data_IF_269843761572
#
_entry.id   IF_269843761572
#
_cell.length_a   1.000
_cell.length_b   1.000
_cell.length_c   1.000
_cell.angle_alpha   90.00
_cell.angle_beta   90.00
_cell.angle_gamma   90.00
#
_symmetry.space_group_name_H-M   'P 1'
#
loop_
_entity.id
_entity.type
_entity.pdbx_description
1 polymer ?
#
# COMPACT_ATOMS: atom_id res chain seq x y z
N UNK A 1 -16.06 -11.26 85.30
CA UNK A 1 -14.77 -12.32 85.61
C UNK A 1 -14.27 -12.94 84.38
N UNK A 2 -12.94 -12.96 84.09
CA UNK A 2 -12.20 -13.76 83.28
C UNK A 2 -12.45 -13.62 81.62
N UNK A 3 -11.30 -13.01 81.02
CA UNK A 3 -10.36 -13.39 79.59
C UNK A 3 -10.40 -14.10 78.89
N UNK A 4 -10.57 -14.10 77.70
CA UNK A 4 -9.77 -14.81 76.43
C UNK A 4 -10.25 -14.72 75.26
N UNK A 5 -10.10 -14.30 73.97
CA UNK A 5 -10.49 -14.27 72.49
C UNK A 5 -10.12 -15.67 71.80
N UNK A 6 -10.72 -16.18 71.68
CA UNK A 6 -10.55 -17.31 70.10
C UNK A 6 -10.53 -16.88 68.83
N UNK A 7 -9.55 -16.86 67.93
CA UNK A 7 -9.09 -16.97 66.49
C UNK A 7 -10.36 -17.88 66.07
N UNK A 8 -11.00 -17.89 65.16
CA UNK A 8 -11.56 -18.56 63.62
C UNK A 8 -11.79 -17.67 62.73
N UNK A 9 -11.21 -18.03 61.59
CA UNK A 9 -11.00 -17.67 60.13
C UNK A 9 -12.87 -17.16 59.61
N UNK A 10 -13.06 -16.20 59.03
CA UNK A 10 -13.79 -15.90 57.91
C UNK A 10 -13.07 -16.72 56.56
N UNK A 11 -13.63 -17.51 56.18
CA UNK A 11 -13.99 -17.56 55.19
C UNK A 11 -14.93 -16.88 54.37
N UNK A 12 -14.42 -15.96 53.36
CA UNK A 12 -14.85 -15.10 52.35
C UNK A 12 -15.05 -16.90 50.97
N UNK A 13 -16.09 -16.89 50.83
CA UNK A 13 -16.14 -17.44 49.54
C UNK A 13 -16.35 -16.65 48.32
N UNK A 14 -15.21 -16.43 47.73
CA UNK A 14 -14.53 -15.26 46.63
C UNK A 14 -15.57 -16.03 45.47
N UNK A 15 -16.56 -15.10 45.24
CA UNK A 15 -17.00 -15.28 43.62
C UNK A 15 -15.89 -15.39 42.39
N UNK A 16 -15.20 -15.93 42.09
CA UNK A 16 -14.81 -15.96 41.07
C UNK A 16 -15.23 -15.65 39.30
N UNK A 17 -15.03 -14.07 39.31
CA UNK A 17 -15.25 -13.62 38.19
C UNK A 17 -14.31 -14.01 37.26
N UNK A 18 -14.41 -15.37 36.24
CA UNK A 18 -13.17 -15.68 35.21
C UNK A 18 -12.97 -14.59 34.21
N UNK A 19 -11.95 -13.80 34.56
CA UNK A 19 -11.82 -13.06 33.66
C UNK A 19 -9.88 -13.35 33.23
N UNK A 20 -10.64 -14.29 32.01
CA UNK A 20 -9.10 -15.26 31.29
C UNK A 20 -9.29 -14.99 30.40
N UNK A 21 -8.50 -14.66 29.67
CA UNK A 21 -8.16 -14.80 27.96
C UNK A 21 -7.81 -13.40 27.22
N UNK A 22 -7.44 -11.80 27.27
CA UNK A 22 -6.61 -10.94 26.97
C UNK A 22 -5.13 -11.41 26.89
N UNK A 23 -4.66 -12.42 26.48
CA UNK A 23 -3.28 -12.23 26.60
C UNK A 23 -2.83 -11.42 25.34
N UNK A 24 -1.93 -10.89 25.78
CA UNK A 24 -1.04 -9.84 25.14
C UNK A 24 -0.30 -10.52 24.06
N UNK A 25 -0.56 -10.19 22.71
CA UNK A 25 0.26 -10.27 21.62
C UNK A 25 1.39 -9.28 21.96
N UNK A 26 2.54 -10.33 22.36
CA UNK A 26 3.70 -9.30 23.23
C UNK A 26 4.33 -8.76 22.04
N UNK A 27 4.54 -7.32 22.34
CA UNK A 27 4.99 -6.30 21.66
C UNK A 27 6.37 -6.65 20.43
N UNK A 28 7.21 -7.77 21.14
CA UNK A 28 8.02 -8.40 20.23
C UNK A 28 7.71 -8.79 18.94
N UNK A 29 6.68 -9.44 18.85
CA UNK A 29 5.99 -10.15 17.95
C UNK A 29 5.89 -9.31 16.51
N UNK A 30 5.54 -7.73 16.97
CA UNK A 30 5.07 -6.75 16.02
C UNK A 30 6.58 -5.92 15.59
N UNK A 31 7.56 -6.29 16.99
CA UNK A 31 8.97 -5.52 16.56
C UNK A 31 9.51 -6.72 15.83
N UNK A 32 9.89 -7.51 15.47
CA UNK A 32 9.96 -8.94 14.87
C UNK A 32 9.73 -8.44 13.28
N UNK A 33 8.08 -8.53 13.26
CA UNK A 33 7.91 -8.33 11.33
C UNK A 33 8.47 -6.90 10.89
N UNK A 34 8.68 -5.64 12.24
CA UNK A 34 8.93 -4.42 11.73
C UNK A 34 10.49 -4.47 11.67
N UNK A 35 11.13 -5.42 12.19
CA UNK A 35 12.71 -5.93 12.18
C UNK A 35 12.99 -6.52 10.81
N UNK A 36 12.05 -7.78 10.30
CA UNK A 36 12.23 -8.11 9.40
C UNK A 36 12.19 -7.56 8.12
N UNK A 37 11.54 -6.87 7.85
CA UNK A 37 10.59 -5.82 6.65
C UNK A 37 11.99 -4.53 6.61
N UNK A 38 12.73 -4.56 7.98
CA UNK A 38 13.63 -3.64 7.89
C UNK A 38 15.17 -4.37 7.32
N UNK A 39 15.08 -5.57 7.95
CA UNK A 39 16.30 -6.61 7.35
C UNK A 39 16.44 -7.05 6.20
N UNK A 40 16.05 -7.01 5.37
CA UNK A 40 15.42 -7.38 4.28
C UNK A 40 16.01 -6.35 3.19
N UNK A 41 16.69 -5.06 3.94
CA UNK A 41 16.84 -3.56 2.90
C UNK A 41 18.35 -4.37 2.81
N UNK A 42 18.85 -4.98 1.92
CA UNK A 42 20.64 -5.27 1.90
C UNK A 42 20.74 -3.69 1.75
N UNK A 43 22.24 -3.38 2.16
CA UNK A 43 23.10 -2.21 1.58
C UNK A 43 22.35 -1.50 0.35
N UNK A 44 21.58 -0.56 0.70
CA UNK A 44 21.08 0.53 -0.47
C UNK A 44 21.64 1.48 -0.53
N UNK A 45 22.10 1.92 0.84
CA UNK A 45 22.85 3.52 1.00
C UNK A 45 23.46 4.34 -0.03
N UNK A 46 23.97 3.66 -1.22
CA UNK A 46 24.59 4.14 -2.59
C UNK A 46 24.41 4.13 -3.51
N UNK A 47 22.61 3.52 -3.44
CA UNK A 47 22.59 3.52 -4.94
C UNK A 47 21.11 4.76 -5.37
N UNK A 48 20.64 5.23 -6.17
CA UNK A 48 19.99 6.05 -6.74
C UNK A 48 18.62 5.34 -6.46
N UNK A 49 16.92 5.69 -5.81
CA UNK A 49 16.70 5.23 -5.94
C UNK A 49 15.22 4.30 -7.29
N UNK A 50 15.84 5.53 -8.36
CA UNK A 50 15.39 4.82 -9.57
C UNK A 50 16.41 3.37 -9.60
N UNK A 51 17.76 3.27 -9.45
CA UNK A 51 18.89 1.90 -10.27
C UNK A 51 18.47 0.92 -9.11
N UNK A 52 18.10 1.07 -7.80
CA UNK A 52 17.40 -0.13 -7.35
C UNK A 52 16.00 -0.24 -7.81
N UNK A 53 15.32 0.33 -8.18
CA UNK A 53 13.53 0.16 -8.46
C UNK A 53 14.04 -0.91 -10.03
N UNK A 54 14.77 -0.35 -10.67
CA UNK A 54 14.83 -0.51 -12.13
C UNK A 54 15.86 -2.03 -11.91
N UNK A 55 16.48 -2.45 -11.07
CA UNK A 55 17.02 -3.77 -10.91
C UNK A 55 16.43 -4.89 -10.51
N UNK A 56 15.36 -4.32 -9.05
CA UNK A 56 14.60 -4.99 -8.66
C UNK A 56 13.21 -5.73 -9.46
N UNK A 57 12.83 -4.85 -10.74
CA UNK A 57 11.86 -5.35 -11.39
C UNK A 57 12.32 -6.37 -12.69
N UNK A 58 13.77 -6.04 -12.75
CA UNK A 58 14.31 -7.10 -13.89
C UNK A 58 14.86 -8.11 -13.19
N UNK A 59 15.43 -8.45 -11.84
CA UNK A 59 15.84 -9.51 -11.00
C UNK A 59 14.53 -10.70 -10.67
N UNK A 60 13.05 -9.97 -10.71
CA UNK A 60 12.00 -10.54 -10.41
C UNK A 60 10.96 -10.82 -11.55
N UNK A 61 11.35 -10.85 -12.63
CA UNK A 61 10.61 -11.25 -14.01
C UNK A 61 9.95 -12.45 -14.16
N UNK A 62 10.74 -13.38 -13.85
CA UNK A 62 10.67 -14.98 -13.52
C UNK A 62 9.66 -15.02 -12.37
N UNK A 63 9.54 -14.11 -11.11
CA UNK A 63 8.87 -14.45 -9.75
C UNK A 63 8.12 -13.74 -9.86
N UNK A 64 6.74 -13.78 -9.91
CA UNK A 64 5.47 -12.90 -9.71
C UNK A 64 4.69 -13.62 -9.39
N UNK A 65 4.26 -13.46 -8.18
CA UNK A 65 2.52 -13.35 -7.22
C UNK A 65 1.69 -12.65 -7.80
N UNK A 66 0.13 -13.29 -7.98
CA UNK A 66 -0.67 -11.63 -7.44
C UNK A 66 -1.30 -12.32 -6.39
N UNK A 67 -2.21 -11.05 -5.82
CA UNK A 67 -2.87 -10.43 -4.87
C UNK A 67 -4.18 -9.71 -5.75
N UNK A 68 -5.43 -10.13 -4.86
CA UNK A 68 -6.46 -9.02 -5.39
C UNK A 68 -6.81 -8.77 -3.88
N UNK A 69 -6.90 -7.20 -3.44
CA UNK A 69 -7.38 -7.36 -2.46
C UNK A 69 -8.37 -5.64 -2.69
N UNK A 70 -9.65 -6.24 -2.35
CA UNK A 70 -10.67 -4.81 -2.30
C UNK A 70 -10.56 -3.97 -0.92
N UNK A 71 -10.92 -2.84 -1.17
CA UNK A 71 -10.69 -1.59 -0.28
C UNK A 71 -11.97 -0.64 -0.70
N UNK A 72 -12.44 0.47 0.29
CA UNK A 72 -13.43 1.52 0.12
C UNK A 72 -12.70 2.49 -0.91
N UNK A 73 -11.35 2.76 -1.55
CA UNK A 73 -10.94 3.41 -2.37
C UNK A 73 -9.95 2.54 -3.13
N UNK A 74 -9.60 2.46 -4.07
CA UNK A 74 -8.78 2.12 -5.04
C UNK A 74 -7.46 2.61 -5.08
N UNK A 75 -7.52 4.14 -5.00
CA UNK A 75 -6.59 4.93 -5.29
C UNK A 75 -5.44 4.91 -3.73
N UNK A 76 -5.99 5.02 -3.14
CA UNK A 76 -5.32 4.86 -1.58
C UNK A 76 -4.74 3.20 -1.23
N UNK A 77 -5.53 2.33 -1.72
CA UNK A 77 -4.89 1.46 -2.07
C UNK A 77 -3.55 1.20 -3.01
N UNK A 78 -3.49 1.76 -4.35
CA UNK A 78 -2.74 1.74 -5.11
C UNK A 78 -1.50 2.71 -4.36
N UNK A 79 -2.22 3.71 -3.91
CA UNK A 79 -0.94 4.54 -3.48
C UNK A 79 -0.16 3.58 -2.05
N UNK A 80 -0.49 2.72 -1.13
CA UNK A 80 -0.12 2.22 -0.21
C UNK A 80 0.74 0.88 -1.07
N UNK A 81 0.30 -0.10 -1.95
CA UNK A 81 0.93 -0.87 -2.43
C UNK A 81 1.46 -0.78 -3.24
N UNK A 82 1.72 0.42 -3.91
CA UNK A 82 2.76 1.26 -4.56
C UNK A 82 4.03 1.40 -4.08
N UNK A 83 3.80 1.99 -2.80
CA UNK A 83 4.72 2.18 -1.65
C UNK A 83 6.00 1.33 -0.96
N UNK A 84 5.53 -0.32 -1.54
CA UNK A 84 6.03 -1.62 -1.05
C UNK A 84 7.31 -2.07 -2.03
N UNK A 85 8.27 -2.33 -1.67
CA UNK A 85 9.55 -2.12 -2.21
C UNK A 85 9.47 -3.83 -3.45
N UNK A 86 8.58 -4.63 -2.81
CA UNK A 86 8.75 -5.91 -3.37
C UNK A 86 7.18 -6.02 -4.54
N UNK A 87 6.57 -4.66 -4.09
CA UNK A 87 5.37 -4.55 -5.67
C UNK A 87 6.37 -4.20 -6.87
N UNK A 88 5.78 -4.86 -7.95
CA UNK A 88 6.29 -4.33 -9.18
C UNK A 88 4.87 -3.83 -10.08
N UNK A 89 3.90 -4.03 -9.42
CA UNK A 89 2.44 -3.10 -10.45
C UNK A 89 1.52 -3.61 -9.58
N UNK A 90 0.51 -2.36 -9.51
CA UNK A 90 -0.57 -2.49 -9.15
C UNK A 90 -1.74 -2.13 -10.49
N UNK A 91 -3.12 -2.27 -10.27
CA UNK A 91 -4.12 -2.21 -11.12
C UNK A 91 -5.42 -1.65 -9.99
N UNK A 92 -5.31 -0.33 -10.03
CA UNK A 92 -6.72 -0.51 -9.75
C UNK A 92 -7.82 -0.76 -10.57
N UNK A 93 -9.05 -1.29 -9.97
CA UNK A 93 -9.95 -1.53 -10.68
C UNK A 93 -11.23 -2.18 -10.14
N UNK A 94 -12.14 -2.96 -10.63
CA UNK A 94 -13.18 -3.54 -9.81
C UNK A 94 -13.15 -5.26 -9.95
N UNK A 95 -13.71 -5.65 -8.80
CA UNK A 95 -14.31 -6.90 -9.11
C UNK A 95 -16.20 -7.48 -8.56
N UNK A 96 -16.92 -7.17 -9.56
CA UNK A 96 -18.42 -7.36 -9.27
C UNK A 96 -18.57 -5.65 -9.01
N UNK A 97 -18.77 -5.18 -8.26
CA UNK A 97 -18.92 -3.96 -7.47
C UNK A 97 -18.17 -3.48 -6.54
N UNK A 98 -17.06 -4.35 -6.40
CA UNK A 98 -15.94 -4.03 -5.04
C UNK A 98 -15.07 -3.28 -5.85
N UNK A 99 -14.27 -1.88 -5.13
CA UNK A 99 -13.45 -1.52 -5.56
C UNK A 99 -12.15 -2.58 -5.33
N UNK A 100 -10.78 -2.67 -6.37
CA UNK A 100 -10.08 -3.49 -5.65
C UNK A 100 -8.86 -3.27 -6.11
N UNK A 101 -7.81 -3.92 -5.75
CA UNK A 101 -6.44 -3.23 -6.55
C UNK A 101 -5.89 -4.50 -6.80
N UNK A 102 -5.25 -5.33 -8.05
CA UNK A 102 -4.42 -5.89 -8.25
C UNK A 102 -3.05 -5.97 -7.80
N UNK A 103 -2.71 -6.95 -7.47
CA UNK A 103 -0.84 -6.32 -6.87
C UNK A 103 -0.36 -7.35 -7.22
N UNK A 104 0.89 -7.47 -8.60
CA UNK A 104 2.03 -8.03 -8.67
C UNK A 104 3.32 -7.79 -8.01
N UNK A 105 3.59 -8.80 -7.52
CA UNK A 105 4.61 -9.04 -6.09
C UNK A 105 5.78 -9.80 -6.05
N UNK A 106 6.84 -10.09 -6.08
CA UNK A 106 7.80 -10.99 -5.35
C UNK A 106 7.84 -11.42 -4.18
N UNK A 107 7.20 -12.77 -4.49
CA UNK A 107 7.33 -13.76 -3.34
C UNK A 107 8.42 -14.16 -2.74
N UNK A 108 9.74 -13.76 -3.01
CA UNK A 108 10.94 -14.46 -2.30
C UNK A 108 11.12 -13.32 -1.11
N UNK A 109 10.53 -11.83 -2.28
CA UNK A 109 11.12 -10.57 -1.09
C UNK A 109 9.65 -10.46 0.61
N UNK A 110 8.42 -11.04 -0.14
CA UNK A 110 7.22 -10.93 0.88
C UNK A 110 6.26 -11.94 0.38
N UNK A 111 6.13 -12.50 1.57
CA UNK A 111 5.06 -14.11 1.09
C UNK A 111 3.48 -12.95 1.21
N UNK A 112 2.39 -13.61 -0.03
CA UNK A 112 1.40 -13.87 -0.01
C UNK A 112 0.74 -13.40 1.58
N UNK A 113 0.73 -14.10 2.77
CA UNK A 113 -0.13 -13.81 3.88
C UNK A 113 0.92 -12.89 4.81
N UNK A 114 1.52 -12.03 4.55
CA UNK A 114 2.83 -11.04 5.41
C UNK A 114 2.44 -9.67 4.67
N UNK A 115 2.42 -10.01 3.07
CA UNK A 115 1.59 -8.96 2.05
C UNK A 115 -0.16 -8.45 2.40
N UNK A 116 -1.08 -9.56 2.25
CA UNK A 116 -2.86 -9.40 2.82
C UNK A 116 -2.70 -8.75 4.26
N UNK A 117 -1.81 -9.28 5.02
CA UNK A 117 -2.19 -9.08 6.41
C UNK A 117 -1.32 -7.53 6.41
N UNK A 118 -0.58 -7.01 6.36
CA UNK A 118 -0.08 -5.98 6.14
C UNK A 118 -1.32 -4.85 5.29
N UNK A 119 -1.82 -5.29 4.28
CA UNK A 119 -2.90 -4.59 4.03
C UNK A 119 -3.74 -4.62 4.63
N UNK A 120 -4.72 -5.16 4.95
CA UNK A 120 -5.82 -5.59 6.03
C UNK A 120 -5.18 -4.79 7.44
N UNK A 121 -4.25 -4.77 7.82
CA UNK A 121 -3.98 -3.92 8.98
C UNK A 121 -3.68 -2.26 8.77
N UNK A 122 -3.46 -2.31 7.53
CA UNK A 122 -3.65 -0.56 6.90
C UNK A 122 -4.67 0.02 6.53
N UNK A 123 -6.19 -1.37 6.78
CA UNK A 123 -7.55 -0.89 6.09
C UNK A 123 -7.71 -1.23 4.55
N UNK A 124 -6.59 -1.49 3.88
CA UNK A 124 -6.24 -1.23 2.31
C UNK A 124 -6.48 -3.03 2.02
N UNK A 125 -7.25 -3.79 2.68
CA UNK A 125 -7.91 -5.35 2.71
C UNK A 125 -8.93 -5.45 3.07
N UNK A 126 -10.13 -4.79 3.23
CA UNK A 126 -11.14 -5.13 3.75
C UNK A 126 -11.78 -6.58 3.22
N UNK A 127 -11.63 -7.43 2.10
CA UNK A 127 -11.96 -8.31 1.45
C UNK A 127 -10.85 -8.68 0.40
N UNK A 128 -10.80 -10.46 0.24
CA UNK A 128 -9.83 -10.65 -0.32
C UNK A 128 -10.26 -11.51 -1.84
N UNK A 129 -9.88 -11.39 -2.85
CA UNK A 129 -10.22 -12.36 -4.27
C UNK A 129 -8.95 -12.87 -4.61
N UNK A 130 -9.46 -14.41 -3.55
CA UNK A 130 -8.50 -15.73 -3.62
C UNK A 130 -8.17 -16.12 -5.16
N UNK A 131 -7.02 -16.40 -5.59
CA UNK A 131 -6.99 -16.95 -7.47
C UNK A 131 -6.82 -18.30 -7.46
N UNK A 132 -6.03 -18.74 -6.19
CA UNK A 132 -5.54 -20.27 -5.93
C UNK A 132 -6.19 -20.75 -4.82
N UNK A 133 -6.92 -22.27 -4.60
CA UNK A 133 -7.48 -22.21 -3.45
C UNK A 133 -6.23 -22.53 -2.17
N UNK A 134 -4.90 -22.57 -2.55
CA UNK A 134 -3.92 -22.38 -1.61
C UNK A 134 -3.73 -20.57 -0.92
N UNK A 135 -4.19 -19.55 -1.71
CA UNK A 135 -4.32 -18.34 -1.47
C UNK A 135 -5.55 -18.25 -0.95
N UNK A 136 -6.78 -19.12 -0.78
CA UNK A 136 -7.95 -19.14 -0.16
C UNK A 136 -7.90 -19.40 1.60
N UNK A 137 -7.16 -20.66 1.50
CA UNK A 137 -6.45 -21.65 2.58
C UNK A 137 -5.93 -20.60 3.45
N UNK A 138 -4.67 -20.15 3.12
CA UNK A 138 -3.88 -19.26 3.91
C UNK A 138 -4.83 -17.66 4.12
N UNK A 139 -5.50 -17.09 3.41
CA UNK A 139 -6.46 -15.55 3.43
C UNK A 139 -7.45 -15.92 4.50
N UNK A 140 -7.78 -16.99 4.97
CA UNK A 140 -9.08 -17.56 5.61
C UNK A 140 -8.61 -17.44 6.94
N UNK A 141 -7.09 -17.81 7.62
CA UNK A 141 -6.64 -17.32 8.59
C UNK A 141 -6.48 -15.69 9.46
N UNK A 142 -6.51 -14.89 8.19
CA UNK A 142 -6.67 -13.93 8.71
C UNK A 142 -7.57 -12.80 8.16
N UNK A 143 -8.01 -12.97 6.97
CA UNK A 143 -9.48 -12.21 6.87
C UNK A 143 -10.76 -13.29 6.78
N UNK A 144 -10.64 -14.11 7.60
CA UNK A 144 -11.73 -14.99 7.71
C UNK A 144 -12.73 -14.96 6.42
N UNK A 145 -13.75 -15.04 6.65
CA UNK A 145 -15.60 -14.98 5.84
C UNK A 145 -14.87 -14.19 4.59
N UNK A 146 -14.17 -13.40 4.59
CA UNK A 146 -13.82 -11.91 3.91
C UNK A 146 -12.58 -12.40 2.12
N UNK A 147 -12.17 -13.58 2.90
CA UNK A 147 -11.74 -14.61 2.28
C UNK A 147 -12.84 -15.16 0.67
N UNK A 148 -12.57 -14.72 -0.37
CA UNK A 148 -13.52 -15.12 -1.64
C UNK A 148 -12.63 -15.87 -2.58
N UNK A 149 -12.66 -17.16 -2.73
CA UNK A 149 -12.23 -17.63 -4.16
C UNK A 149 -13.18 -17.73 -4.98
N UNK A 150 -12.30 -16.50 -6.56
CA UNK A 150 -12.88 -16.16 -7.19
C UNK A 150 -11.88 -15.78 -8.92
N UNK A 151 -12.33 -16.21 -9.61
CA UNK A 151 -11.08 -16.23 -10.93
C UNK A 151 -11.77 -15.29 -12.26
N UNK A 152 -12.67 -13.96 -11.34
CA UNK A 152 -13.07 -13.39 -12.46
C UNK A 152 -12.31 -11.99 -12.06
N UNK A 153 -11.66 -11.76 -13.41
CA UNK A 153 -10.59 -10.56 -14.07
C UNK A 153 -11.33 -9.61 -13.36
N UNK A 154 -9.75 -8.27 -12.96
CA UNK A 154 -9.84 -7.45 -12.55
C UNK A 154 -10.06 -6.42 -13.41
N UNK A 155 -11.43 -5.91 -13.71
CA UNK A 155 -11.74 -4.96 -14.43
C UNK A 155 -11.35 -3.79 -14.54
N UNK A 156 -10.67 -2.77 -14.79
CA UNK A 156 -9.22 -1.95 -14.86
C UNK A 156 -10.26 -0.75 -15.00
N UNK A 157 -9.36 0.65 -13.79
CA UNK A 157 -10.43 1.87 -13.78
C UNK A 157 -10.74 2.38 -15.39
N UNK A 158 -11.15 3.44 -15.26
CA UNK A 158 -10.60 4.14 -16.13
C UNK A 158 -9.97 5.03 -17.15
N UNK A 159 -9.02 5.30 -15.75
CA UNK A 159 -8.41 6.31 -15.13
C UNK A 159 -7.05 5.77 -14.10
N UNK A 160 -6.43 4.39 -14.53
CA UNK A 160 -5.32 3.67 -14.20
C UNK A 160 -4.54 4.97 -13.65
N UNK A 161 -4.05 4.85 -12.19
CA UNK A 161 -2.87 5.17 -11.77
C UNK A 161 -3.06 6.70 -11.82
N UNK A 162 -4.15 7.27 -11.61
CA UNK A 162 -4.83 8.34 -11.39
C UNK A 162 -4.04 9.74 -11.11
N UNK A 163 -3.46 9.28 -9.83
CA UNK A 163 -2.48 10.50 -9.57
C UNK A 163 -1.33 10.98 -10.59
N UNK A 164 -0.55 9.73 -11.48
CA UNK A 164 0.35 10.42 -12.70
C UNK A 164 -0.57 11.04 -13.45
N UNK A 165 -1.63 10.39 -14.12
CA UNK A 165 -2.73 11.34 -15.14
C UNK A 165 -3.12 13.07 -14.64
N UNK A 166 -3.07 12.90 -13.33
CA UNK A 166 -3.65 14.65 -12.69
C UNK A 166 -1.85 15.68 -13.29
N UNK A 167 -0.83 14.72 -13.79
CA UNK A 167 0.64 15.44 -13.58
C UNK A 167 0.85 15.10 -15.12
N UNK A 168 1.81 16.44 -15.57
CA UNK A 168 2.74 16.39 -16.71
C UNK A 168 3.38 15.24 -17.01
N UNK A 169 3.83 14.02 -15.99
CA UNK A 169 3.91 12.48 -15.66
C UNK A 169 3.26 11.50 -16.58
N UNK A 170 2.27 12.49 -16.84
CA UNK A 170 1.32 11.55 -17.74
C UNK A 170 1.76 11.32 -19.34
N UNK A 171 2.59 12.02 -19.77
CA UNK A 171 3.25 11.80 -21.03
C UNK A 171 5.16 11.11 -21.10
N UNK A 172 5.29 11.18 -19.88
CA UNK A 172 7.04 10.34 -19.34
C UNK A 172 6.28 8.94 -19.01
N UNK A 173 7.14 8.30 -20.41
CA UNK A 173 7.30 6.62 -20.20
C UNK A 173 7.95 6.44 -19.19
N UNK A 174 7.75 5.05 -18.47
CA UNK A 174 7.82 4.71 -17.28
C UNK A 174 7.88 3.22 -17.24
N UNK A 175 8.29 2.44 -16.60
CA UNK A 175 8.34 0.96 -16.39
C UNK A 175 6.83 0.79 -15.12
N UNK A 176 6.21 -0.35 -15.58
CA UNK A 176 5.02 -0.71 -14.54
C UNK A 176 5.80 -0.41 -12.91
N UNK A 177 6.70 -0.71 -12.71
CA UNK A 177 6.95 -0.87 -10.99
C UNK A 177 7.33 1.26 -10.62
N UNK A 178 8.07 1.62 -11.98
CA UNK A 178 8.23 3.08 -11.50
C UNK A 178 6.74 3.84 -11.62
N UNK A 179 6.05 3.40 -12.46
CA UNK A 179 4.61 3.96 -11.95
C UNK A 179 3.91 4.13 -11.04
N UNK A 180 3.76 2.74 -10.30
CA UNK A 180 3.72 2.39 -8.91
C UNK A 180 4.47 3.19 -8.02
N UNK A 181 5.50 3.38 -7.69
CA UNK A 181 6.28 3.86 -6.83
C UNK A 181 6.30 5.51 -6.93
N UNK A 182 5.86 5.92 -8.34
CA UNK A 182 5.84 7.59 -8.82
C UNK A 182 4.50 7.68 -8.09
N UNK A 183 3.23 6.77 -8.62
CA UNK A 183 1.69 7.39 -8.07
C UNK A 183 1.85 6.98 -6.80
N UNK A 184 2.19 6.03 -5.76
CA UNK A 184 2.13 6.18 -4.40
C UNK A 184 3.34 7.57 -3.60
N UNK A 185 4.28 8.12 -4.04
CA UNK A 185 5.23 9.13 -3.92
C UNK A 185 3.90 10.49 -4.42
N UNK A 186 3.34 10.42 -4.93
CA UNK A 186 2.31 11.42 -5.62
C UNK A 186 0.84 11.61 -4.89
N UNK A 187 0.56 10.76 -4.01
CA UNK A 187 -0.26 10.11 -3.07
C UNK A 187 0.06 10.82 -1.64
N UNK A 188 1.16 10.18 -1.64
CA UNK A 188 2.20 10.73 -0.27
C UNK A 188 2.68 12.80 -0.12
N UNK A 189 2.63 12.92 -1.29
CA UNK A 189 2.88 14.23 -1.56
C UNK A 189 4.53 14.49 -1.56
N UNK A 190 5.49 13.05 -1.90
CA UNK A 190 6.69 13.28 -2.07
C UNK A 190 6.96 13.86 -3.28
N UNK A 191 8.25 14.19 -3.04
CA UNK A 191 9.63 14.27 -4.73
C UNK A 191 8.81 12.87 -5.69
N UNK A 192 9.10 13.55 -6.62
CA UNK A 192 9.47 12.35 -7.65
C UNK A 192 10.31 12.25 -8.31
N UNK A 193 11.08 13.21 -8.62
CA UNK A 193 11.93 13.38 -9.63
C UNK A 193 13.23 12.38 -9.09
N UNK A 194 13.33 11.40 -7.60
CA UNK A 194 14.75 10.86 -7.81
C UNK A 194 14.38 9.18 -8.22
N UNK A 195 12.55 9.59 -8.84
CA UNK A 195 12.34 7.93 -8.83
C UNK A 195 12.23 8.36 -10.60
N UNK A 196 13.16 9.32 -11.04
CA UNK A 196 13.08 9.77 -12.64
C UNK A 196 14.78 9.45 -12.92
N UNK A 197 14.82 9.19 -14.35
CA UNK A 197 15.95 8.97 -14.82
C UNK A 197 16.20 10.62 -15.48
N UNK A 198 17.62 11.01 -15.83
CA UNK A 198 17.66 12.24 -16.58
C UNK A 198 17.02 12.38 -17.69
N UNK A 199 16.90 11.16 -18.49
CA UNK A 199 15.89 11.92 -19.77
C UNK A 199 14.65 12.13 -19.42
N UNK A 200 14.25 11.05 -18.42
CA UNK A 200 12.89 11.29 -18.04
C UNK A 200 12.33 12.96 -17.03
N UNK A 201 13.81 13.49 -16.41
CA UNK A 201 13.24 14.52 -16.08
C UNK A 201 13.75 15.76 -17.08
N UNK A 202 14.31 15.54 -18.32
CA UNK A 202 14.14 16.49 -19.26
C UNK A 202 12.31 15.99 -19.94
N UNK A 203 11.75 14.95 -20.39
CA UNK A 203 10.83 15.02 -20.71
C UNK A 203 9.82 15.17 -20.12
N UNK A 204 9.87 15.29 -18.41
CA UNK A 204 8.49 15.99 -17.73
C UNK A 204 8.57 17.05 -17.48
N UNK A 205 10.20 17.96 -17.43
CA UNK A 205 10.45 19.36 -18.17
C UNK A 205 9.59 20.12 -18.70
N UNK A 206 9.93 19.80 -19.81
CA UNK A 206 9.35 19.74 -21.58
C UNK A 206 7.74 19.64 -21.44
N UNK A 207 6.95 18.54 -20.60
CA UNK A 207 5.68 18.64 -20.56
C UNK A 207 5.30 19.37 -19.64
N UNK A 208 5.94 19.87 -18.89
CA UNK A 208 5.28 21.06 -17.68
C UNK A 208 5.44 22.55 -18.46
N UNK A 209 6.26 22.69 -19.26
CA UNK A 209 6.66 23.60 -20.25
C UNK A 209 5.54 24.20 -21.34
N UNK A 210 4.88 22.97 -21.61
CA UNK A 210 3.70 22.84 -22.72
C UNK A 210 2.41 23.24 -21.56
N UNK A 211 2.24 22.37 -21.16
CA UNK A 211 0.95 22.53 -19.87
C UNK A 211 1.05 24.18 -19.60
N UNK A 212 2.02 24.78 -19.07
CA UNK A 212 2.22 26.46 -18.93
C UNK A 212 2.08 27.15 -20.33
N UNK A 213 2.42 27.10 -21.05
CA UNK A 213 1.76 27.46 -22.77
C UNK A 213 0.71 27.03 -23.19
N UNK A 214 -0.18 26.21 -22.97
CA UNK A 214 -1.70 25.31 -23.06
C UNK A 214 -2.24 26.07 -22.31
N UNK A 215 -2.08 26.75 -20.89
CA UNK A 215 -2.78 27.64 -20.78
C UNK A 215 -3.35 29.08 -21.62
N UNK A 216 -4.59 29.14 -21.61
CA UNK A 216 -5.47 29.61 -23.42
C UNK A 216 -4.56 31.34 -23.48
N UNK A 217 -4.49 32.12 -24.20
CA UNK A 217 -4.30 33.46 -24.80
C UNK A 217 -5.25 34.25 -23.02
N UNK A 218 -6.65 33.94 -23.58
CA UNK A 218 -7.59 34.10 -22.71
C UNK A 218 -7.91 34.48 -21.26
N UNK A 219 -7.05 33.11 -20.60
CA UNK A 219 -6.79 32.96 -19.18
C UNK A 219 -5.73 34.04 -19.19
N UNK A 220 -4.62 34.45 -19.65
CA UNK A 220 -2.94 35.10 -19.86
C UNK A 220 -3.87 36.51 -19.46
N UNK A 221 -4.70 36.74 -20.50
CA UNK A 221 -5.51 38.54 -20.46
C UNK A 221 -6.70 38.02 -19.74
N UNK A 222 -6.88 37.54 -18.96
CA UNK A 222 -7.71 37.40 -17.92
C UNK A 222 -7.02 37.93 -16.53
N UNK A 223 -5.62 37.46 -16.55
CA UNK A 223 -4.71 37.59 -15.24
C UNK A 223 -3.81 38.78 -15.71
N UNK A 224 -3.55 39.17 -16.52
CA UNK A 224 -3.40 40.48 -16.83
C UNK A 224 -4.01 41.64 -16.69
N UNK A 225 -5.49 41.86 -17.05
CA UNK A 225 -6.85 42.34 -17.28
C UNK A 225 -6.99 42.87 -14.98
N UNK A 226 -6.54 42.12 -14.30
CA UNK A 226 -6.85 42.28 -12.80
C UNK A 226 -5.77 42.63 -12.22
N UNK A 227 -4.27 42.76 -12.74
CA UNK A 227 -3.63 43.95 -12.54
C UNK A 227 -3.78 45.30 -12.88
N UNK A 228 -4.42 45.13 -14.02
CA UNK A 228 -5.01 46.95 -14.72
C UNK A 228 -6.00 47.60 -13.14
N UNK A 229 -6.49 46.84 -12.73
CA UNK A 229 -7.71 47.58 -12.37
C UNK A 229 -7.10 47.76 -10.34
N UNK A 230 -6.39 48.23 -10.21
CA UNK A 230 -5.41 48.28 -8.81
C UNK A 230 -4.79 50.20 -9.09
#
# INVERSE_FOLDING_TARGET
MKITPVRSGVVVLGLAIASAGLLAMSASQADNAASEIAMLAGDRSNRSPLATLVRGEVDSIHRRETAVAAMPCFWSGEGYFGALDCVYRTTAGYVGADEVVEVEFDPSVISYQSLITGARDAGMAVKVYCRTDAQLEAARHFVGAAAVRSDERVRPDENPKWYVLQTPLKSVPMTPAQACRISAALHAHRDVLPLLSPSQQIMYDRAKGRDAAAISEADRLAFLGKIRQR
#
